data_IF_840855504752
#
_entry.id   IF_840855504752
#
_cell.length_a   1.000
_cell.length_b   1.000
_cell.length_c   1.000
_cell.angle_alpha   90.00
_cell.angle_beta   90.00
_cell.angle_gamma   90.00
#
_symmetry.space_group_name_H-M   'P 1'
#
loop_
_entity.id
_entity.type
_entity.pdbx_description
1 polymer ?
#
# COMPACT_ATOMS: atom_id res chain seq x y z
N UNK A 1 -16.94 -20.35 -5.96
CA UNK A 1 -16.95 -18.43 -5.55
C UNK A 1 -17.14 -17.93 -7.02
N UNK A 2 -18.17 -17.27 -7.53
CA UNK A 2 -18.60 -16.45 -8.48
C UNK A 2 -17.63 -15.17 -8.84
N UNK A 3 -17.03 -15.29 -9.81
CA UNK A 3 -16.33 -14.20 -10.13
C UNK A 3 -16.50 -12.53 -10.11
N UNK A 4 -16.22 -11.91 -9.40
CA UNK A 4 -16.85 -10.44 -8.94
C UNK A 4 -16.32 -9.71 -10.01
N UNK A 5 -17.07 -9.25 -10.53
CA UNK A 5 -16.73 -7.98 -11.65
C UNK A 5 -17.12 -6.92 -11.28
N UNK A 6 -16.32 -6.08 -10.90
CA UNK A 6 -16.04 -4.54 -11.27
C UNK A 6 -15.37 -3.54 -12.28
N UNK A 7 -15.88 -2.70 -12.00
CA UNK A 7 -15.47 -1.57 -12.99
C UNK A 7 -14.84 -0.96 -12.37
N UNK A 8 -13.57 -0.70 -12.50
CA UNK A 8 -12.15 -0.10 -11.76
C UNK A 8 -10.99 0.31 -12.48
N UNK A 9 -10.63 1.36 -12.01
CA UNK A 9 -9.20 1.58 -13.04
C UNK A 9 -8.22 1.17 -12.38
N UNK A 10 -6.95 1.24 -12.50
CA UNK A 10 -5.95 0.09 -12.53
C UNK A 10 -5.18 0.70 -10.88
N UNK A 11 -5.06 1.62 -10.74
CA UNK A 11 -5.07 1.84 -9.30
C UNK A 11 -5.21 1.43 -8.41
N UNK A 12 -7.35 1.32 -8.53
CA UNK A 12 -7.76 0.14 -7.28
C UNK A 12 -7.86 -1.02 -7.77
N UNK A 13 -7.77 -1.35 -8.56
CA UNK A 13 -7.20 -2.67 -8.77
C UNK A 13 -5.79 -3.34 -7.96
N UNK A 14 -4.69 -2.46 -8.35
CA UNK A 14 -3.83 -2.93 -7.90
C UNK A 14 -3.50 -2.74 -5.99
N UNK A 15 -4.08 -1.59 -5.80
CA UNK A 15 -4.42 -1.46 -4.06
C UNK A 15 -5.12 -2.83 -3.70
N UNK A 16 -6.15 -2.91 -4.11
CA UNK A 16 -7.18 -4.20 -4.11
C UNK A 16 -6.49 -5.25 -3.75
N UNK A 17 -5.79 -5.70 -4.85
CA UNK A 17 -5.00 -6.97 -4.71
C UNK A 17 -3.72 -6.59 -3.34
N UNK A 18 -3.10 -5.75 -3.44
CA UNK A 18 -1.94 -5.06 -2.34
C UNK A 18 -2.36 -5.27 -0.81
N UNK A 19 -3.91 -4.82 -0.83
CA UNK A 19 -4.60 -5.04 0.55
C UNK A 19 -4.92 -5.83 1.06
N UNK A 20 -4.73 -6.64 0.24
CA UNK A 20 -4.90 -8.65 1.18
C UNK A 20 -4.44 -8.97 1.09
N UNK A 21 -2.68 -8.29 0.65
CA UNK A 21 -1.39 -9.58 1.00
C UNK A 21 -0.61 -8.20 2.02
N UNK A 22 -0.99 -7.28 2.39
CA UNK A 22 -0.15 -5.99 3.40
C UNK A 22 -0.99 -6.31 4.95
N UNK A 23 0.14 -6.36 5.78
CA UNK A 23 0.43 -5.74 6.74
C UNK A 23 0.30 -4.52 7.00
N UNK A 24 2.15 -3.98 6.96
CA UNK A 24 2.14 -2.46 7.18
C UNK A 24 2.43 -1.94 5.84
N UNK A 25 1.98 -0.78 5.37
CA UNK A 25 2.24 -0.07 4.06
C UNK A 25 3.02 1.17 4.26
N UNK A 26 4.27 1.61 3.78
CA UNK A 26 5.34 2.95 4.14
C UNK A 26 4.78 3.41 2.83
N UNK A 27 4.11 4.91 2.89
CA UNK A 27 3.92 5.34 1.77
C UNK A 27 4.44 6.89 2.07
N UNK A 28 4.41 7.61 0.29
CA UNK A 28 4.52 8.96 0.59
C UNK A 28 3.76 9.55 -0.89
N UNK A 29 3.00 10.44 -0.98
CA UNK A 29 2.66 10.56 -2.04
C UNK A 29 3.04 10.86 -3.60
N UNK A 30 2.80 10.47 -4.74
CA UNK A 30 3.69 11.19 -5.91
C UNK A 30 2.33 10.69 -7.03
N UNK A 31 2.16 11.55 -7.89
CA UNK A 31 1.32 11.20 -8.96
C UNK A 31 2.32 10.20 -9.77
N UNK A 32 2.17 9.47 -11.00
CA UNK A 32 -0.20 9.19 -10.24
C UNK A 32 -0.16 8.04 -9.65
N UNK A 33 0.76 7.42 -8.66
CA UNK A 33 0.48 6.28 -7.52
C UNK A 33 0.22 7.20 -6.75
N UNK A 34 -0.49 7.73 -6.11
CA UNK A 34 -0.90 8.56 -4.67
C UNK A 34 -2.44 7.58 -4.27
N UNK A 35 -3.63 7.32 -5.55
CA UNK A 35 -4.71 6.52 -5.53
C UNK A 35 -4.96 5.58 -4.89
N UNK A 36 -3.45 4.87 -5.07
CA UNK A 36 -3.42 3.44 -4.46
C UNK A 36 -2.94 3.45 -2.82
N UNK A 37 -2.32 4.95 -2.73
CA UNK A 37 -2.20 4.61 -1.35
C UNK A 37 -3.49 4.97 -0.39
N UNK A 38 -4.16 6.03 -1.06
CA UNK A 38 -5.10 6.34 -0.63
C UNK A 38 -6.63 6.09 -0.41
N UNK A 39 -6.90 5.03 -1.39
CA UNK A 39 -7.86 3.61 -1.15
C UNK A 39 -7.07 2.75 0.20
N UNK A 40 -5.83 2.25 -0.21
CA UNK A 40 -5.46 1.73 1.11
C UNK A 40 -5.98 2.22 2.46
N UNK A 41 -5.20 3.89 2.87
CA UNK A 41 -5.70 4.32 3.70
C UNK A 41 -7.70 4.14 4.13
N UNK A 42 -8.29 4.58 2.64
CA UNK A 42 -9.79 4.32 2.71
C UNK A 42 -10.02 2.96 3.84
N UNK A 43 -9.68 2.02 2.66
CA UNK A 43 -10.16 0.56 3.24
C UNK A 43 -9.92 0.40 4.77
N UNK A 44 -8.53 0.58 4.89
CA UNK A 44 -8.23 0.66 6.18
C UNK A 44 -8.69 1.28 7.77
N UNK A 45 -9.42 2.32 7.08
CA UNK A 45 -10.27 3.59 7.93
C UNK A 45 -11.23 2.88 8.62
N UNK A 46 -12.21 2.67 7.27
CA UNK A 46 -13.24 1.74 7.46
C UNK A 46 -12.98 0.25 8.05
N UNK A 47 -12.04 -0.15 8.68
CA UNK A 47 -12.07 -1.49 8.73
C UNK A 47 -11.77 -2.94 7.98
N UNK A 48 -11.93 -2.26 6.82
CA UNK A 48 -11.79 -3.73 5.48
C UNK A 48 -10.36 -4.55 6.15
N UNK A 49 -10.84 -5.69 6.52
CA UNK A 49 -9.53 -6.47 6.47
C UNK A 49 -9.08 -7.24 5.59
N UNK A 50 -7.42 -7.25 5.19
CA UNK A 50 -6.41 -8.11 4.96
C UNK A 50 -6.68 -9.61 4.95
N UNK A 51 -6.15 -10.38 4.80
CA UNK A 51 -6.39 -11.85 4.40
C UNK A 51 -6.07 -12.15 5.98
N UNK A 52 -5.39 -11.77 6.69
CA UNK A 52 -4.93 -12.14 8.04
C UNK A 52 -5.47 -11.74 9.01
N UNK A 53 -6.81 -11.35 8.66
CA UNK A 53 -7.64 -10.85 9.69
C UNK A 53 -7.33 -8.99 10.14
N UNK A 54 -6.78 -8.43 9.98
CA UNK A 54 -6.78 -7.35 10.63
C UNK A 54 -6.63 -5.99 9.35
N UNK A 55 -7.24 -4.89 9.64
CA UNK A 55 -6.78 -3.63 9.00
C UNK A 55 -5.50 -3.31 8.25
N UNK A 56 -4.76 -2.62 7.22
CA UNK A 56 -3.86 -2.00 6.62
C UNK A 56 -3.03 -1.48 7.33
N UNK A 57 -1.89 -1.05 8.79
CA UNK A 57 -1.07 -0.56 8.93
C UNK A 57 -0.82 0.74 8.15
N UNK A 58 -1.23 1.78 7.62
CA UNK A 58 -0.17 2.51 6.68
C UNK A 58 0.52 3.72 7.65
N UNK A 59 1.43 4.10 7.22
CA UNK A 59 2.47 5.08 7.97
C UNK A 59 2.80 5.97 6.52
N UNK A 60 2.42 7.08 6.85
CA UNK A 60 3.16 8.50 6.14
C UNK A 60 4.45 8.85 6.46
N UNK A 61 5.09 8.46 5.36
CA UNK A 61 6.82 8.91 5.77
C UNK A 61 7.01 10.10 5.57
N UNK A 62 8.31 10.91 5.41
CA UNK A 62 8.49 12.11 5.13
C UNK A 62 9.28 12.55 3.52
N UNK A 63 9.18 11.40 2.96
CA UNK A 63 9.63 11.05 1.61
C UNK A 63 9.41 9.84 1.55
N UNK A 64 10.00 9.52 0.16
CA UNK A 64 9.81 8.06 -0.66
C UNK A 64 11.12 7.20 -0.14
N UNK A 65 11.94 7.79 0.04
CA UNK A 65 13.41 6.91 0.74
C UNK A 65 13.02 6.51 2.02
N UNK A 66 12.29 7.51 3.07
CA UNK A 66 11.73 7.23 4.36
C UNK A 66 11.12 6.36 3.80
N UNK A 67 10.02 5.90 3.24
CA UNK A 67 9.29 5.06 3.04
C UNK A 67 9.50 3.76 2.71
N UNK A 68 10.95 3.45 1.38
CA UNK A 68 11.51 2.65 1.94
C UNK A 68 12.13 1.55 2.95
N UNK A 69 12.85 3.01 3.72
CA UNK A 69 13.68 2.54 5.03
C UNK A 69 12.34 1.72 6.20
N UNK A 70 11.10 2.20 5.53
CA UNK A 70 10.00 1.86 7.26
C UNK A 70 9.60 0.48 6.39
N UNK A 71 9.62 0.45 4.69
CA UNK A 71 9.06 -1.06 4.31
C UNK A 71 10.45 -2.14 4.65
N UNK A 72 11.68 -1.49 4.15
CA UNK A 72 12.77 -2.03 4.61
C UNK A 72 12.60 -2.99 6.20
N UNK A 73 12.48 -2.12 6.83
CA UNK A 73 12.36 -2.50 8.38
C UNK A 73 11.48 -3.28 8.81
N UNK A 74 10.17 -3.08 8.40
CA UNK A 74 8.98 -3.90 8.80
C UNK A 74 9.21 -5.37 7.85
N UNK A 75 9.38 -5.48 6.83
CA UNK A 75 9.99 -6.76 6.31
C UNK A 75 11.03 -7.22 7.03
N UNK A 76 12.16 -6.79 7.55
CA UNK A 76 13.48 -7.88 8.36
C UNK A 76 12.87 -7.79 9.53
N UNK A 77 11.62 -7.49 10.20
CA UNK A 77 10.76 -7.86 11.18
C UNK A 77 10.01 -8.54 11.64
N UNK A 78 9.67 -9.17 10.01
CA UNK A 78 8.28 -10.40 10.06
C UNK A 78 7.01 -9.79 9.36
N UNK A 79 7.21 -8.78 9.47
CA UNK A 79 5.72 -8.26 8.79
C UNK A 79 5.75 -7.88 7.01
N UNK A 80 4.59 -8.87 6.51
CA UNK A 80 4.22 -8.36 5.30
C UNK A 80 4.13 -7.07 4.25
N UNK A 81 5.18 -6.17 3.87
CA UNK A 81 5.12 -4.66 3.89
C UNK A 81 4.95 -4.63 1.56
N UNK A 82 3.73 -3.73 1.69
CA UNK A 82 4.20 -3.06 0.48
C UNK A 82 3.52 -1.59 0.56
N UNK A 83 4.84 -0.60 -0.55
CA UNK A 83 4.79 1.21 -1.11
C UNK A 83 3.82 0.85 -2.07
N UNK A 84 3.51 2.19 -2.33
CA UNK A 84 2.98 2.76 -3.96
C UNK A 84 4.11 3.60 -3.95
N UNK A 85 5.03 3.98 -5.29
CA UNK A 85 5.59 4.95 -5.86
C UNK A 85 5.40 5.02 -7.05
N UNK A 86 6.57 5.98 -7.57
CA UNK A 86 6.55 5.73 -9.16
C UNK A 86 7.68 7.15 -9.65
N UNK A 87 8.19 6.87 -11.11
CA UNK A 87 9.42 8.04 -11.31
C UNK A 87 10.44 8.39 -10.42
N UNK A 88 10.43 9.27 -9.79
CA UNK A 88 11.23 10.21 -8.69
C UNK A 88 11.45 9.50 -7.78
N UNK A 89 9.86 8.94 -7.05
CA UNK A 89 10.03 8.72 -5.45
C UNK A 89 10.89 7.05 -5.79
N UNK A 90 10.11 6.49 -7.04
CA UNK A 90 10.93 5.14 -7.08
C UNK A 90 12.64 5.19 -6.83
N UNK A 91 13.26 6.59 -7.80
CA UNK A 91 14.86 6.67 -7.50
C UNK A 91 15.49 6.88 -6.08
N UNK A 92 14.68 7.60 -5.30
CA UNK A 92 14.58 7.74 -3.79
C UNK A 92 14.59 6.05 -3.09
N UNK A 93 13.81 5.01 -3.38
CA UNK A 93 13.97 3.53 -3.05
C UNK A 93 14.86 2.99 -3.74
N UNK A 94 15.83 2.96 -4.18
CA UNK A 94 16.95 2.17 -5.02
C UNK A 94 18.60 1.90 -4.19
#
# INVERSE_FOLDING_TARGET
>A
MSKMIKIVDGNEAAAYVAYAFTEVAGIYPITPSSPMAEKTDEWSAVGQKNIFGQPVRLVEMQSEAGAAGAVHGALESGALATTYTSSQGLMLMI
#
